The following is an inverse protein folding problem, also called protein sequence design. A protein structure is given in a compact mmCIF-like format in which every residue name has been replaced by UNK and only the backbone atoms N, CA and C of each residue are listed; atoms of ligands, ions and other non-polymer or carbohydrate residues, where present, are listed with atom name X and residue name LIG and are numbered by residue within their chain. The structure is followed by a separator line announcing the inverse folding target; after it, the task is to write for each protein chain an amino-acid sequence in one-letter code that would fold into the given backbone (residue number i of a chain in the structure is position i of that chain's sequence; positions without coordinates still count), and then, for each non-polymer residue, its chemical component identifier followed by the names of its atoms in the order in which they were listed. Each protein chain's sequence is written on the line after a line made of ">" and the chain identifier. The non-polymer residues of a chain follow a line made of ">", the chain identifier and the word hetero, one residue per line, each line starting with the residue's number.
data_IF_320799122712
#
_entry.id   IF_320799122712
#
_cell.length_a   1.000
_cell.length_b   1.000
_cell.length_c   1.000
_cell.angle_alpha   90.00
_cell.angle_beta   90.00
_cell.angle_gamma   90.00
#
_symmetry.space_group_name_H-M   'P 1'
#
loop_
_entity.id
_entity.type
_entity.pdbx_description
1 polymer ?
#
# COMPACT_ATOMS: atom_id res chain seq x y z
N UNK A 1 14.41 43.75 60.28
CA UNK A 1 12.52 43.10 59.89
C UNK A 1 12.44 43.95 58.21
N UNK A 2 12.91 42.80 57.56
CA UNK A 2 12.56 43.30 56.08
C UNK A 2 12.33 42.31 55.35
N UNK A 3 11.51 41.43 55.18
CA UNK A 3 10.42 40.65 54.09
C UNK A 3 11.60 39.43 53.05
N UNK A 4 10.62 38.47 53.29
CA UNK A 4 11.29 37.27 53.27
C UNK A 4 10.19 37.32 51.30
N UNK A 5 10.57 36.20 50.67
CA UNK A 5 9.78 36.11 49.31
C UNK A 5 9.78 36.48 48.07
N UNK A 6 10.09 35.93 47.08
CA UNK A 6 9.19 34.84 46.60
C UNK A 6 10.29 34.42 44.86
N UNK A 7 10.37 32.67 45.17
CA UNK A 7 11.31 32.27 44.30
C UNK A 7 10.66 32.07 43.10
N UNK A 8 10.64 32.33 41.44
CA UNK A 8 9.59 31.84 40.09
C UNK A 8 10.87 31.27 39.66
N UNK A 9 10.87 29.97 39.71
CA UNK A 9 11.39 29.04 38.76
C UNK A 9 10.83 28.63 37.75
N UNK A 10 11.07 29.43 36.48
CA UNK A 10 10.23 29.07 35.04
C UNK A 10 10.73 27.75 34.37
N UNK A 11 10.31 26.74 34.92
CA UNK A 11 10.46 25.41 34.06
C UNK A 11 9.91 25.86 32.80
N UNK A 12 10.42 25.98 31.70
CA UNK A 12 9.87 25.55 29.99
C UNK A 12 9.93 24.27 29.84
N UNK A 13 8.77 23.70 29.44
CA UNK A 13 9.00 22.69 29.11
C UNK A 13 8.46 22.82 27.69
N UNK A 14 9.11 22.53 26.87
CA UNK A 14 9.32 22.50 25.19
C UNK A 14 8.37 20.75 25.16
N UNK A 15 6.99 21.52 24.87
CA UNK A 15 5.93 20.67 24.13
C UNK A 15 6.56 20.23 23.14
N UNK A 16 7.11 18.78 22.85
CA UNK A 16 6.64 17.87 21.51
C UNK A 16 5.94 17.82 20.84
N UNK A 17 6.26 18.42 19.54
CA UNK A 17 4.92 18.49 18.75
C UNK A 17 4.65 17.00 18.31
N UNK A 18 3.53 16.19 18.96
CA UNK A 18 3.28 14.88 18.78
C UNK A 18 2.68 15.34 17.18
N UNK A 19 3.67 14.92 15.92
CA UNK A 19 2.63 14.43 15.01
C UNK A 19 1.50 13.38 15.10
N UNK A 20 0.82 13.85 14.24
CA UNK A 20 -0.67 13.01 14.25
C UNK A 20 0.42 11.54 13.55
N UNK A 21 0.70 10.75 14.25
CA UNK A 21 1.74 9.80 13.33
C UNK A 21 0.95 8.66 13.53
N UNK A 22 0.25 8.19 12.19
CA UNK A 22 -0.01 7.09 12.03
C UNK A 22 1.81 6.44 11.65
N UNK A 23 2.27 6.11 13.07
CA UNK A 23 3.18 5.55 13.08
C UNK A 23 3.52 3.92 12.90
N UNK A 24 4.63 3.55 13.00
CA UNK A 24 4.92 1.81 12.97
C UNK A 24 3.41 1.21 13.80
N UNK A 25 3.56 1.53 15.22
CA UNK A 25 2.47 0.89 15.90
C UNK A 25 1.18 0.20 15.20
N UNK A 26 1.17 -0.93 14.34
CA UNK A 26 0.35 -1.82 13.72
C UNK A 26 0.78 -2.02 12.99
N UNK A 27 2.15 -2.20 12.42
CA UNK A 27 2.62 -2.64 10.81
C UNK A 27 2.94 -3.99 12.03
N UNK A 28 2.29 -5.25 11.35
CA UNK A 28 2.56 -6.56 11.35
C UNK A 28 3.75 -7.21 10.58
N UNK A 29 4.08 -6.62 9.64
CA UNK A 29 5.51 -7.16 8.96
C UNK A 29 6.67 -6.88 9.61
N UNK A 30 7.37 -8.08 9.98
CA UNK A 30 8.48 -8.08 10.62
C UNK A 30 9.51 -7.09 10.15
N UNK A 31 10.66 -6.28 10.71
CA UNK A 31 11.58 -5.39 10.74
C UNK A 31 12.50 -6.01 9.55
N UNK A 32 13.24 -7.55 9.94
CA UNK A 32 13.66 -7.80 8.88
C UNK A 32 13.44 -8.40 7.89
N UNK A 33 11.90 -8.07 7.25
CA UNK A 33 11.37 -8.27 6.11
C UNK A 33 11.87 -7.67 5.11
N UNK A 34 12.24 -7.82 4.09
CA UNK A 34 12.02 -6.92 2.69
C UNK A 34 11.15 -5.98 2.36
N UNK A 35 9.87 -6.61 2.73
CA UNK A 35 8.24 -5.96 2.51
C UNK A 35 7.88 -4.65 3.70
N UNK A 36 9.11 -4.82 4.48
CA UNK A 36 8.85 -3.55 5.86
C UNK A 36 8.65 -2.11 5.55
N UNK A 37 9.83 -1.67 4.37
CA UNK A 37 9.68 -0.48 4.07
C UNK A 37 8.69 -0.36 3.38
N UNK A 38 8.24 -1.20 2.66
CA UNK A 38 6.74 -1.37 1.47
C UNK A 38 5.83 -0.84 2.35
N UNK A 39 5.84 -1.35 3.75
CA UNK A 39 4.49 -1.54 4.72
C UNK A 39 4.55 0.06 5.65
N UNK A 40 5.56 0.53 5.79
CA UNK A 40 5.74 1.97 6.12
C UNK A 40 5.87 2.84 5.44
N UNK A 41 5.71 2.71 4.18
CA UNK A 41 5.59 3.54 3.08
C UNK A 41 4.24 3.60 2.85
N UNK A 42 3.11 2.22 2.78
CA UNK A 42 2.03 2.04 2.50
C UNK A 42 1.10 3.03 3.31
N UNK A 43 1.74 2.31 4.95
CA UNK A 43 1.42 3.07 6.49
C UNK A 43 0.96 4.60 6.17
N UNK A 44 1.91 5.11 5.72
CA UNK A 44 2.09 6.85 5.69
C UNK A 44 1.32 7.36 5.02
N UNK A 45 1.10 6.71 3.68
CA UNK A 45 0.75 7.31 2.54
C UNK A 45 -0.28 6.81 1.82
N UNK A 46 -0.74 5.87 2.43
CA UNK A 46 -2.38 5.00 1.85
C UNK A 46 -3.08 4.75 2.89
N UNK A 47 -3.09 4.43 4.04
CA UNK A 47 -4.09 3.85 4.90
C UNK A 47 -5.21 4.70 5.58
N UNK A 48 -4.97 6.21 5.39
CA UNK A 48 -5.98 7.08 5.07
C UNK A 48 -7.39 6.41 4.51
N UNK A 49 -7.27 5.76 3.03
CA UNK A 49 -8.21 5.53 2.42
C UNK A 49 -8.64 3.99 2.43
N UNK A 50 -7.38 3.38 2.30
CA UNK A 50 -7.25 1.97 2.12
C UNK A 50 -7.17 1.34 3.21
N UNK A 51 -7.80 0.12 3.42
CA UNK A 51 -7.84 -0.88 4.33
C UNK A 51 -6.93 -2.48 4.11
N UNK A 52 -5.63 -2.50 5.04
CA UNK A 52 -4.58 -3.43 4.63
C UNK A 52 -3.83 -3.86 5.73
N UNK A 53 -4.78 -4.48 6.57
CA UNK A 53 -4.06 -5.46 7.70
C UNK A 53 -2.57 -5.01 8.63
N UNK A 54 -1.61 -5.98 7.11
CA UNK A 54 -0.36 -5.99 7.16
C UNK A 54 0.27 -4.26 7.62
N UNK A 55 -0.04 -3.66 6.92
CA UNK A 55 0.42 -2.18 7.45
C UNK A 55 -0.07 -1.46 8.45
N UNK A 56 -0.79 -2.16 9.19
CA UNK A 56 -2.01 -1.73 10.24
C UNK A 56 -3.04 -0.41 9.95
N UNK A 57 -3.54 -0.29 8.32
CA UNK A 57 -3.94 0.55 7.73
C UNK A 57 -5.84 -0.11 7.90
N UNK A 58 -6.46 0.89 8.06
CA UNK A 58 -7.44 0.42 8.31
C UNK A 58 -8.87 1.23 7.36
N UNK A 59 -8.00 2.40 6.96
CA UNK A 59 -8.68 3.26 5.85
C UNK A 59 -9.91 4.30 6.46
N UNK A 60 -11.21 4.95 6.51
CA UNK A 60 -11.63 5.84 6.58
C UNK A 60 -12.23 5.06 7.61
N UNK A 61 -12.52 3.82 7.87
CA UNK A 61 -13.26 3.42 8.98
C UNK A 61 -14.82 3.65 8.57
N UNK A 62 -15.47 4.18 7.42
CA UNK A 62 -16.93 3.94 7.34
C UNK A 62 -16.79 4.02 5.66
N UNK A 63 -17.68 2.79 5.68
CA UNK A 63 -17.79 1.77 4.54
C UNK A 63 -18.85 2.76 3.58
N UNK A 64 -19.47 4.23 4.21
CA UNK A 64 -20.98 4.41 3.47
C UNK A 64 -20.36 5.95 2.62
N UNK A 65 -18.92 5.79 2.77
CA UNK A 65 -18.95 7.60 2.28
C UNK A 65 -18.39 6.78 0.84
N UNK A 66 -18.47 8.05 -0.07
CA UNK A 66 -17.82 7.68 -1.44
C UNK A 66 -16.25 7.93 -1.78
N UNK A 67 -15.37 8.42 -0.90
CA UNK A 67 -14.11 8.54 -1.15
C UNK A 67 -13.07 7.39 -0.42
N UNK A 68 -13.52 6.64 -0.43
CA UNK A 68 -13.10 5.35 0.26
C UNK A 68 -12.14 4.36 -1.24
N UNK A 69 -10.59 4.08 -0.53
CA UNK A 69 -9.96 2.93 -1.31
C UNK A 69 -10.31 1.43 -1.47
N UNK A 70 -10.33 0.64 -2.02
CA UNK A 70 -10.95 -0.20 -1.79
C UNK A 70 -10.13 -1.23 -0.67
N UNK A 71 -10.96 -1.94 0.07
CA UNK A 71 -10.19 -3.20 1.39
C UNK A 71 -9.33 -4.10 0.48
N UNK A 72 -8.07 -3.76 0.55
CA UNK A 72 -7.29 -4.67 0.15
C UNK A 72 -7.21 -5.86 0.98
N UNK A 73 -7.34 -6.28 1.82
CA UNK A 73 -7.35 -8.03 2.77
C UNK A 73 -8.70 -8.15 2.03
N UNK A 74 -9.42 -8.15 1.19
CA UNK A 74 -10.63 -8.45 0.66
C UNK A 74 -10.16 -9.09 -0.41
N UNK A 75 -9.42 -8.72 -1.64
CA UNK A 75 -8.81 -8.28 -2.80
C UNK A 75 -7.90 -8.65 -2.61
N UNK A 76 -7.25 -9.56 -3.84
CA UNK A 76 -5.74 -9.78 -4.34
C UNK A 76 -5.58 -8.79 -5.21
N UNK A 77 -4.15 -8.15 -5.33
CA UNK A 77 -3.54 -7.56 -6.24
C UNK A 77 -1.83 -7.70 -6.71
N UNK A 78 -1.92 -7.59 -7.79
CA UNK A 78 -0.64 -7.63 -8.51
C UNK A 78 0.00 -6.29 -8.37
N UNK A 79 1.69 -7.17 -8.37
CA UNK A 79 2.65 -5.76 -8.52
C UNK A 79 1.96 -4.78 -9.89
N UNK A 80 2.17 -5.51 -10.83
CA UNK A 80 1.69 -4.51 -12.14
C UNK A 80 0.44 -3.19 -11.83
N UNK A 81 -0.74 -3.97 -11.02
CA UNK A 81 -2.04 -3.17 -11.01
C UNK A 81 -1.58 -2.36 -9.78
N UNK A 82 -0.92 -2.82 -8.57
CA UNK A 82 -0.97 -1.57 -7.51
C UNK A 82 0.26 -0.84 -7.84
N UNK A 83 1.13 -0.94 -9.01
CA UNK A 83 2.12 -0.18 -9.38
C UNK A 83 1.37 0.97 -10.16
N UNK A 84 0.68 0.40 -11.33
CA UNK A 84 0.00 1.35 -12.28
C UNK A 84 -1.06 2.34 -11.43
N UNK A 85 -2.11 1.82 -10.56
CA UNK A 85 -2.59 2.47 -9.32
C UNK A 85 -2.29 3.49 -9.08
N UNK A 86 -0.79 3.47 -8.04
CA UNK A 86 0.14 4.19 -7.65
C UNK A 86 -0.02 5.61 -8.54
N UNK A 87 0.89 5.26 -9.64
CA UNK A 87 0.99 6.14 -10.42
C UNK A 87 -0.06 6.98 -11.75
N UNK A 88 -0.98 6.17 -11.28
CA UNK A 88 -2.08 7.12 -12.27
C UNK A 88 -3.18 7.28 -11.54
N UNK A 89 -3.20 7.59 -10.17
CA UNK A 89 -4.49 7.99 -9.29
C UNK A 89 -5.57 6.37 -9.09
N UNK A 90 -5.08 5.36 -8.96
CA UNK A 90 -5.90 4.14 -9.29
C UNK A 90 -6.54 3.90 -10.72
N UNK A 91 -7.35 2.70 -11.27
CA UNK A 91 -7.87 2.57 -12.54
C UNK A 91 -9.00 4.08 -13.03
N UNK A 92 -9.79 4.68 -12.68
CA UNK A 92 -10.37 5.83 -12.89
C UNK A 92 -9.59 7.32 -12.92
N UNK A 93 -8.64 7.13 -12.47
CA UNK A 93 -7.95 8.49 -11.98
C UNK A 93 -8.73 9.71 -11.38
N UNK A 94 -10.00 9.02 -10.80
CA UNK A 94 -10.55 10.14 -10.07
C UNK A 94 -11.08 10.31 -8.89
N UNK A 95 -10.59 9.35 -7.50
CA UNK A 95 -10.53 9.60 -6.26
C UNK A 95 -9.27 9.12 -5.26
N UNK A 96 -8.35 8.11 -6.40
CA UNK A 96 -6.69 7.88 -5.47
C UNK A 96 -6.19 9.04 -6.17
N UNK A 97 -5.03 9.75 -5.96
CA UNK A 97 -4.20 10.74 -5.80
C UNK A 97 -2.99 9.63 -6.75
N UNK A 98 -2.86 10.32 -7.92
CA UNK A 98 -1.35 9.51 -8.59
C UNK A 98 -0.19 10.26 -7.73
N UNK A 99 0.93 9.40 -8.18
CA UNK A 99 2.28 9.60 -7.72
C UNK A 99 2.23 9.92 -6.14
N UNK A 100 1.30 9.30 -5.34
CA UNK A 100 1.76 9.32 -3.77
C UNK A 100 3.44 9.31 -3.80
N UNK A 101 3.95 8.09 -3.94
CA UNK A 101 5.13 7.89 -3.70
C UNK A 101 5.40 7.50 -5.29
N UNK A 102 7.32 7.80 -5.49
CA UNK A 102 7.30 7.62 -6.52
C UNK A 102 8.72 6.82 -6.92
N UNK A 103 9.27 6.16 -7.98
CA UNK A 103 10.63 5.66 -8.09
C UNK A 103 10.45 3.98 -7.50
N UNK A 104 11.50 4.08 -6.36
CA UNK A 104 11.83 2.60 -5.84
C UNK A 104 10.80 2.73 -5.09
N UNK A 105 10.20 3.77 -3.87
CA UNK A 105 9.41 3.59 -3.02
C UNK A 105 8.29 3.30 -3.69
N UNK A 106 7.40 3.62 -4.78
CA UNK A 106 6.47 2.90 -5.36
C UNK A 106 6.34 1.50 -5.85
N UNK A 107 7.56 1.16 -6.36
CA UNK A 107 8.13 -0.26 -6.18
C UNK A 107 7.71 -0.88 -4.93
N UNK A 108 8.42 -0.59 -4.33
CA UNK A 108 8.48 -1.22 -2.72
C UNK A 108 6.90 -1.35 -2.08
N UNK A 109 5.91 -0.18 -1.76
CA UNK A 109 4.48 -0.05 -1.71
C UNK A 109 3.78 -1.45 -2.61
N UNK A 110 4.00 -1.18 -4.06
CA UNK A 110 3.82 -2.43 -4.69
C UNK A 110 3.55 -3.57 -4.73
N UNK A 111 5.29 -4.01 -4.43
CA UNK A 111 5.69 -5.42 -4.17
C UNK A 111 4.35 -5.59 -2.98
N UNK A 112 4.72 -5.13 -1.62
CA UNK A 112 4.14 -5.25 -0.31
C UNK A 112 2.76 -5.42 -0.46
N UNK A 113 1.96 -4.56 -1.22
CA UNK A 113 0.61 -4.79 -1.83
C UNK A 113 0.39 -6.31 -2.55
N UNK A 114 1.34 -6.29 -3.07
CA UNK A 114 0.94 -7.86 -4.13
C UNK A 114 1.14 -8.71 -3.49
N UNK A 115 2.30 -8.82 -2.15
CA UNK A 115 2.63 -9.88 -1.45
C UNK A 115 1.64 -10.02 -0.22
N UNK A 116 0.76 -9.26 0.41
CA UNK A 116 -0.26 -8.98 2.02
C UNK A 116 -1.60 -8.78 1.47
N UNK A 117 -2.06 -8.24 -0.37
CA UNK A 117 -3.57 -8.55 -0.66
C UNK A 117 -4.43 -9.62 -0.28
N UNK A 118 -5.51 -9.44 -0.38
CA UNK A 118 -6.22 -11.00 -0.35
C UNK A 118 -6.00 -11.75 0.91
N UNK A 119 -5.93 -11.98 1.97
CA UNK A 119 -5.45 -12.39 2.49
C UNK A 119 -6.68 -12.47 3.78
N UNK A 120 -8.05 -12.04 3.41
CA UNK A 120 -9.12 -12.44 3.94
C UNK A 120 -10.04 -13.10 1.89
N UNK A 121 -9.83 -12.92 1.27
CA UNK A 121 -10.56 -13.24 0.06
C UNK A 121 -11.00 -14.47 -0.05
N UNK A 122 -10.44 -15.82 1.47
CA UNK A 122 -11.11 -16.71 1.32
C UNK A 122 -9.87 -17.69 -0.01
N UNK A 123 -10.57 -19.18 0.70
CA UNK A 123 -9.53 -20.21 -0.31
C UNK A 123 -10.41 -20.31 -1.90
N UNK A 124 -11.67 -19.38 -2.10
CA UNK A 124 -12.02 -19.28 -3.41
C UNK A 124 -11.31 -18.58 -4.38
N UNK A 125 -10.44 -17.53 -4.10
CA UNK A 125 -9.49 -16.46 -4.34
C UNK A 125 -7.88 -17.34 -5.13
N UNK A 126 -8.05 -18.33 -4.65
CA UNK A 126 -6.12 -18.84 -4.56
C UNK A 126 -5.85 -19.87 -5.96
N UNK A 127 -6.95 -20.20 -5.89
CA UNK A 127 -7.37 -21.62 -7.03
C UNK A 127 -7.79 -21.04 -7.97
N UNK A 128 -8.03 -19.81 -8.69
CA UNK A 128 -8.13 -19.24 -9.93
C UNK A 128 -6.91 -18.80 -10.61
N UNK A 129 -5.66 -18.43 -10.06
CA UNK A 129 -4.55 -17.94 -10.29
C UNK A 129 -2.96 -18.78 -10.38
N UNK A 130 -2.80 -20.18 -10.71
CA UNK A 130 -2.27 -21.06 -10.90
C UNK A 130 -2.35 -21.50 -12.17
N UNK A 131 -3.48 -21.07 -12.58
CA UNK A 131 -3.99 -22.48 -14.01
C UNK A 131 -4.41 -21.68 -14.97
N UNK A 132 -3.57 -19.99 -15.14
CA UNK A 132 -3.37 -19.06 -17.17
C UNK A 132 -1.81 -18.91 -17.14
N UNK A 133 -1.05 -19.96 -17.27
CA UNK A 133 -0.19 -20.15 -18.01
C UNK A 133 -0.19 -19.30 -19.69
N UNK A 134 -0.06 -18.41 -20.14
CA UNK A 134 0.73 -18.04 -21.34
C UNK A 134 -0.08 -18.31 -22.73
N UNK A 135 -1.00 -18.07 -22.80
CA UNK A 135 -2.05 -18.10 -23.91
C UNK A 135 -1.79 -16.59 -24.85
N UNK A 136 -0.78 -16.15 -24.88
CA UNK A 136 -0.93 -14.42 -25.68
C UNK A 136 0.29 -14.24 -26.03
N UNK A 137 0.94 -15.33 -25.99
CA UNK A 137 2.34 -15.23 -27.70
C UNK A 137 2.09 -15.93 -28.40
N UNK A 138 1.92 -15.45 -29.97
CA UNK A 138 1.72 -16.28 -30.92
C UNK A 138 2.78 -16.42 -31.32
N UNK A 139 3.95 -17.23 -31.23
CA UNK A 139 4.96 -18.15 -31.56
C UNK A 139 4.34 -18.51 -32.98
N UNK A 140 4.44 -17.63 -34.06
CA UNK A 140 4.72 -18.30 -35.47
C UNK A 140 5.22 -17.55 -36.79
N UNK A 141 6.64 -17.50 -36.89
CA UNK A 141 6.94 -17.23 -37.85
C UNK A 141 7.71 -18.02 -39.23
N UNK A 142 7.58 -17.95 -40.13
CA UNK A 142 6.64 -18.81 -41.12
C UNK A 142 7.60 -20.28 -41.79
N UNK A 143 7.07 -21.17 -42.03
CA UNK A 143 7.13 -22.62 -42.65
C UNK A 143 7.16 -22.57 -43.96
N UNK A 144 8.41 -22.72 -44.57
CA UNK A 144 8.49 -22.87 -46.12
C UNK A 144 7.86 -23.83 -46.45
N UNK A 145 7.24 -24.02 -47.79
CA UNK A 145 6.33 -24.88 -48.36
C UNK A 145 6.51 -25.02 -50.06
N UNK A 146 6.81 -25.80 -50.79
CA UNK A 146 7.29 -26.12 -52.09
C UNK A 146 5.89 -26.23 -52.64
N UNK A 147 5.23 -25.89 -53.51
CA UNK A 147 4.70 -27.17 -54.59
C UNK A 147 5.04 -26.32 -55.95
N UNK A 148 5.49 -27.31 -56.70
CA UNK A 148 5.71 -27.25 -58.12
C UNK A 148 4.12 -27.57 -58.96
N UNK A 149 4.47 -27.40 -60.29
CA UNK A 149 3.66 -28.17 -61.61
C UNK A 149 2.23 -26.70 -61.60
#
# INVERSE_FOLDING_TARGET
>A
MRAVAITTLAIAAALSLSACGFGEEGITVSKDSPDYEGAELFAANCAGCHTLTPAGALGTGNRGTRVQGPNLDQRTETYKSALHAIQNGGFSGAIMPQNIVVGEEAEKVARFVADYAGSDAGEAGAEAYSQETDASVPEDAPTTGTFGE
#
